data_IF_682264409778
#
_entry.id   IF_682264409778
#
_cell.length_a   1.000
_cell.length_b   1.000
_cell.length_c   1.000
_cell.angle_alpha   90.00
_cell.angle_beta   90.00
_cell.angle_gamma   90.00
#
_symmetry.space_group_name_H-M   'P 1'
#
loop_
_entity.id
_entity.type
_entity.pdbx_description
1 polymer ?
#
# COMPACT_ATOMS: atom_id res chain seq x y z
N UNK A 1 -61.38 49.48 7.14
CA UNK A 1 -62.38 48.93 5.49
C UNK A 1 -61.62 48.60 4.30
N UNK A 2 -61.69 47.43 3.96
CA UNK A 2 -61.62 46.90 2.65
C UNK A 2 -60.43 46.80 2.61
N UNK A 3 -60.06 45.21 2.47
CA UNK A 3 -60.30 44.38 1.87
C UNK A 3 -59.14 43.97 0.74
N UNK A 4 -57.83 43.09 1.13
CA UNK A 4 -58.31 41.50 0.64
C UNK A 4 -57.64 41.30 -1.05
N UNK A 5 -56.93 40.27 -1.08
CA UNK A 5 -56.80 39.83 -2.26
C UNK A 5 -55.19 40.53 -3.08
N UNK A 6 -54.27 40.30 -2.25
CA UNK A 6 -53.26 39.21 -3.45
C UNK A 6 -52.30 38.43 -2.69
N UNK A 7 -52.20 37.58 -1.99
CA UNK A 7 -51.61 36.77 -1.07
C UNK A 7 -51.56 35.33 -1.47
N UNK A 8 -52.05 34.75 -2.73
CA UNK A 8 -52.99 33.50 -3.52
C UNK A 8 -52.19 33.67 -4.68
N UNK A 9 -51.10 34.15 -5.09
CA UNK A 9 -50.37 33.62 -6.72
C UNK A 9 -48.31 33.87 -6.37
N UNK A 10 -48.15 33.35 -5.19
CA UNK A 10 -46.86 32.96 -4.91
C UNK A 10 -46.07 31.32 -4.91
N UNK A 11 -47.31 30.50 -5.06
CA UNK A 11 -47.36 28.95 -4.63
C UNK A 11 -48.20 28.29 -5.61
N UNK A 12 -48.21 28.71 -7.28
CA UNK A 12 -48.74 27.73 -8.50
C UNK A 12 -48.06 28.05 -9.87
N UNK A 13 -46.59 27.87 -9.56
CA UNK A 13 -45.67 27.59 -10.45
C UNK A 13 -44.62 27.17 -9.78
N UNK A 14 -44.62 25.06 -9.19
CA UNK A 14 -43.95 24.65 -8.91
C UNK A 14 -44.06 24.21 -10.53
N UNK A 15 -43.00 24.60 -11.37
CA UNK A 15 -42.41 23.49 -12.98
C UNK A 15 -42.07 22.52 -11.82
N UNK A 16 -42.65 21.31 -11.84
CA UNK A 16 -42.31 19.96 -11.69
C UNK A 16 -41.60 19.88 -13.12
N UNK A 17 -39.88 20.20 -12.73
CA UNK A 17 -38.79 19.42 -13.45
C UNK A 17 -39.06 18.55 -13.51
N UNK A 18 -39.86 17.34 -13.79
CA UNK A 18 -39.60 15.59 -13.58
C UNK A 18 -37.75 15.96 -14.19
N UNK A 19 -36.80 15.75 -13.13
CA UNK A 19 -35.54 15.20 -13.61
C UNK A 19 -35.85 13.70 -13.54
N UNK A 20 -36.06 13.10 -14.86
CA UNK A 20 -35.87 11.81 -15.01
C UNK A 20 -34.24 11.41 -15.10
N UNK A 21 -33.86 10.73 -13.71
CA UNK A 21 -32.42 10.41 -13.99
C UNK A 21 -32.65 9.45 -14.32
N UNK A 22 -32.06 9.02 -15.95
CA UNK A 22 -31.52 8.45 -16.62
C UNK A 22 -30.69 7.54 -15.47
N UNK A 23 -30.62 6.41 -14.99
CA UNK A 23 -29.97 5.52 -14.55
C UNK A 23 -29.33 4.58 -15.47
N UNK A 24 -28.06 5.32 -16.02
CA UNK A 24 -27.41 4.17 -17.26
C UNK A 24 -26.63 3.62 -16.28
N UNK A 25 -26.81 2.00 -15.53
CA UNK A 25 -26.18 1.65 -15.11
C UNK A 25 -25.41 0.70 -15.65
N UNK A 26 -23.82 1.43 -15.51
CA UNK A 26 -22.75 0.32 -16.79
C UNK A 26 -21.87 -0.52 -15.68
N UNK A 27 -22.64 -1.46 -16.21
CA UNK A 27 -21.70 -2.83 -15.38
C UNK A 27 -20.28 -2.75 -15.99
N UNK A 28 -19.31 -2.12 -15.56
CA UNK A 28 -18.08 -2.87 -15.47
C UNK A 28 -18.08 -4.77 -15.01
N UNK A 29 -17.99 -5.37 -15.96
CA UNK A 29 -18.22 -6.80 -15.19
C UNK A 29 -17.11 -7.14 -14.52
N UNK A 30 -17.27 -6.82 -12.63
CA UNK A 30 -16.70 -6.67 -11.63
C UNK A 30 -17.28 -7.48 -10.56
N UNK A 31 -16.95 -7.06 -9.82
CA UNK A 31 -17.51 -7.22 -8.37
C UNK A 31 -17.74 -5.81 -7.12
N UNK A 32 -18.97 -5.59 -6.83
CA UNK A 32 -19.45 -4.12 -5.71
C UNK A 32 -18.93 -4.80 -4.59
N UNK A 33 -18.00 -4.00 -3.78
CA UNK A 33 -17.61 -4.46 -2.29
C UNK A 33 -18.77 -3.35 -1.78
N UNK A 34 -18.70 -1.90 -2.24
CA UNK A 34 -19.86 -1.35 -1.68
C UNK A 34 -20.71 -0.18 -2.31
N UNK A 35 -21.40 0.78 -2.15
CA UNK A 35 -21.49 2.10 -3.08
C UNK A 35 -20.96 2.50 -3.42
N UNK A 36 -19.21 2.49 -3.53
CA UNK A 36 -18.49 3.46 -3.66
C UNK A 36 -16.79 2.94 -4.27
N UNK A 37 -17.11 1.47 -4.17
CA UNK A 37 -15.87 0.59 -5.00
C UNK A 37 -16.38 -0.81 -5.56
N UNK A 38 -15.59 -0.57 -6.32
CA UNK A 38 -15.82 -1.80 -7.24
C UNK A 38 -14.64 -1.81 -8.01
N UNK A 39 -14.16 -3.83 -7.84
CA UNK A 39 -13.09 -4.19 -7.98
C UNK A 39 -13.54 -4.93 -9.67
N UNK A 40 -12.34 -5.40 -10.59
CA UNK A 40 -12.38 -5.81 -11.71
C UNK A 40 -12.69 -7.07 -11.39
N UNK A 41 -12.53 -7.99 -12.28
CA UNK A 41 -12.76 -9.63 -12.27
C UNK A 41 -11.02 -9.53 -12.11
N UNK A 42 -10.76 -11.14 -11.03
CA UNK A 42 -9.42 -11.17 -10.72
C UNK A 42 -8.25 -10.30 -9.85
N UNK A 43 -9.09 -9.34 -9.89
CA UNK A 43 -8.28 -7.92 -8.84
C UNK A 43 -8.60 -7.98 -7.09
N UNK A 44 -7.96 -7.70 -6.26
CA UNK A 44 -8.03 -7.56 -4.98
C UNK A 44 -8.36 -6.13 -4.75
N UNK A 45 -8.99 -5.50 -3.41
CA UNK A 45 -8.80 -4.62 -2.90
C UNK A 45 -7.85 -4.18 -2.57
N UNK A 46 -7.60 -2.65 -2.60
CA UNK A 46 -6.29 -2.42 -2.28
C UNK A 46 -5.79 -3.11 -0.53
N UNK A 47 -6.64 -3.49 0.12
CA UNK A 47 -6.60 -3.57 1.38
C UNK A 47 -5.86 -5.11 1.76
N UNK A 48 -6.68 -5.64 0.68
CA UNK A 48 -6.49 -7.21 0.49
C UNK A 48 -7.81 -8.31 1.15
N UNK A 49 -8.64 -7.34 1.80
CA UNK A 49 -9.99 -7.81 2.44
C UNK A 49 -10.92 -8.35 1.20
N UNK A 50 -11.25 -8.39 0.40
CA UNK A 50 -11.72 -8.50 -0.84
C UNK A 50 -11.15 -9.37 -2.15
N UNK A 51 -11.47 -10.29 -2.69
CA UNK A 51 -10.84 -10.10 -4.20
C UNK A 51 -12.60 -10.72 -4.82
N UNK A 52 -12.13 -10.29 -6.56
CA UNK A 52 -13.37 -10.76 -7.56
C UNK A 52 -12.37 -11.55 -8.60
N UNK A 53 -13.49 -12.86 -8.07
CA UNK A 53 -13.03 -13.93 -8.90
C UNK A 53 -13.07 -13.30 -10.76
N UNK A 54 -12.71 -14.59 -11.24
CA UNK A 54 -12.81 -14.36 -12.94
C UNK A 54 -14.41 -14.50 -13.29
N UNK A 55 -15.18 -14.90 -12.44
CA UNK A 55 -16.55 -15.04 -12.59
C UNK A 55 -17.26 -14.17 -12.03
N UNK A 56 -16.96 -13.55 -11.42
CA UNK A 56 -17.33 -11.99 -10.98
C UNK A 56 -18.19 -11.98 -9.70
N UNK A 57 -17.66 -13.18 -8.72
CA UNK A 57 -18.10 -13.37 -7.51
C UNK A 57 -17.16 -12.47 -6.54
N UNK A 58 -17.64 -11.56 -5.41
CA UNK A 58 -17.01 -11.36 -4.71
C UNK A 58 -16.76 -12.30 -3.46
N UNK A 59 -15.05 -12.45 -3.00
CA UNK A 59 -14.67 -13.01 -1.43
C UNK A 59 -14.25 -12.12 -0.51
N UNK A 60 -15.36 -12.17 0.55
CA UNK A 60 -14.02 -12.17 1.50
C UNK A 60 -13.01 -12.73 2.24
N UNK A 61 -11.72 -12.60 1.76
CA UNK A 61 -10.58 -12.74 1.75
C UNK A 61 -10.30 -13.61 3.09
N UNK A 62 -10.52 -13.28 4.32
CA UNK A 62 -10.54 -13.53 5.75
C UNK A 62 -11.86 -14.84 5.87
N UNK A 63 -12.88 -14.89 5.20
CA UNK A 63 -14.14 -15.76 5.81
C UNK A 63 -14.22 -16.78 4.62
N UNK A 64 -14.10 -16.41 3.25
CA UNK A 64 -14.44 -17.48 1.97
C UNK A 64 -13.53 -17.72 1.37
N UNK A 65 -12.13 -16.80 1.19
CA UNK A 65 -11.13 -17.49 0.67
C UNK A 65 -10.45 -16.25 -0.24
N UNK A 66 -9.24 -16.68 -0.51
CA UNK A 66 -7.91 -16.20 -1.30
C UNK A 66 -7.49 -16.59 -2.48
N UNK A 67 -7.41 -15.74 -3.58
CA UNK A 67 -6.28 -16.56 -4.74
C UNK A 67 -4.86 -16.03 -4.34
N UNK A 68 -4.61 -18.05 -4.38
CA UNK A 68 -3.19 -17.87 -4.83
C UNK A 68 -1.88 -17.79 -5.93
N UNK A 69 -2.36 -16.67 -6.52
CA UNK A 69 -1.63 -16.73 -8.10
C UNK A 69 -1.54 -14.95 -7.37
N UNK A 70 -2.56 -14.21 -6.70
CA UNK A 70 -2.43 -12.78 -6.38
C UNK A 70 -1.75 -12.89 -5.27
N UNK A 71 -2.02 -13.57 -3.97
CA UNK A 71 -1.56 -13.55 -2.80
C UNK A 71 -2.75 -12.59 -1.91
N UNK A 72 -3.90 -12.49 -2.63
CA UNK A 72 -5.14 -11.71 -1.79
C UNK A 72 -5.19 -12.50 -0.58
N UNK A 73 -4.50 -11.22 0.13
CA UNK A 73 -4.77 -11.21 1.76
C UNK A 73 -4.70 -10.46 2.55
N UNK A 74 -5.21 -9.68 3.87
CA UNK A 74 -4.87 -8.27 4.34
C UNK A 74 -3.54 -8.55 4.59
N UNK A 75 -2.72 -7.18 5.21
CA UNK A 75 -1.72 -7.46 5.62
C UNK A 75 -1.49 -8.07 6.87
N UNK A 76 -0.41 -8.81 6.79
CA UNK A 76 -0.27 -9.68 7.92
C UNK A 76 -0.58 -11.36 7.53
N UNK A 77 -1.14 -11.20 6.65
CA UNK A 77 -1.68 -12.94 6.49
C UNK A 77 -1.49 -13.21 4.90
N UNK A 78 -1.43 -14.37 4.72
CA UNK A 78 -0.83 -14.95 3.47
C UNK A 78 -2.20 -16.20 3.06
N UNK A 79 -2.10 -15.99 1.97
CA UNK A 79 -2.68 -17.60 0.88
C UNK A 79 -2.31 -18.67 1.02
N UNK A 80 -2.62 -19.55 2.19
CA UNK A 80 -2.40 -20.98 1.93
C UNK A 80 -2.91 -22.19 0.63
N UNK A 81 -2.46 -23.17 1.11
CA UNK A 81 -2.54 -23.54 -0.38
C UNK A 81 -4.41 -24.39 0.38
N UNK A 82 -4.76 -24.10 0.70
CA UNK A 82 -5.93 -24.44 0.92
C UNK A 82 -7.40 -23.27 0.49
N UNK A 83 -6.49 -22.23 -0.54
CA UNK A 83 -7.42 -21.05 -0.44
C UNK A 83 -7.80 -20.31 0.77
N UNK A 84 -6.91 -19.79 1.77
CA UNK A 84 -7.71 -19.49 3.34
C UNK A 84 -6.50 -18.37 3.43
N UNK A 85 -6.64 -17.56 3.75
CA UNK A 85 -5.88 -16.38 4.92
C UNK A 85 -5.52 -16.68 5.85
N UNK A 86 -4.39 -17.43 6.31
CA UNK A 86 -3.93 -17.57 7.47
C UNK A 86 -2.85 -16.00 8.14
N UNK A 87 -2.78 -16.21 8.88
CA UNK A 87 -1.95 -15.15 9.60
C UNK A 87 -0.65 -15.48 10.39
N UNK A 88 0.08 -15.07 9.41
CA UNK A 88 1.41 -14.93 9.38
C UNK A 88 1.99 -14.70 10.97
N UNK A 89 2.80 -15.74 11.14
CA UNK A 89 3.35 -16.41 12.55
C UNK A 89 4.63 -15.30 12.53
N UNK A 90 5.35 -14.94 11.37
CA UNK A 90 6.59 -14.58 11.29
C UNK A 90 6.65 -13.36 10.70
N UNK A 91 7.53 -11.81 11.34
CA UNK A 91 7.54 -10.71 10.43
C UNK A 91 8.46 -10.79 9.44
N UNK A 92 8.30 -10.80 8.15
CA UNK A 92 9.26 -11.58 7.30
C UNK A 92 10.40 -9.73 7.03
N UNK A 93 9.99 -8.93 7.28
CA UNK A 93 11.08 -7.96 7.79
C UNK A 93 11.70 -8.14 8.85
N UNK A 94 11.90 -8.67 9.60
CA UNK A 94 13.07 -9.48 10.39
C UNK A 94 14.43 -10.40 9.91
N UNK A 95 14.14 -10.69 8.53
CA UNK A 95 14.76 -11.45 7.51
C UNK A 95 15.54 -10.07 6.31
N UNK A 96 17.45 -10.53 6.72
CA UNK A 96 18.44 -9.63 6.17
C UNK A 96 18.80 -10.04 5.01
N UNK A 97 18.62 -12.30 4.51
CA UNK A 97 19.27 -12.67 3.70
C UNK A 97 17.98 -13.59 2.90
N UNK A 98 18.41 -13.46 1.38
CA UNK A 98 16.95 -13.98 0.40
C UNK A 98 16.70 -15.58 1.24
N UNK A 99 18.05 -16.31 1.44
CA UNK A 99 17.69 -17.99 1.84
C UNK A 99 16.79 -18.17 2.67
N UNK A 100 16.80 -17.48 3.70
CA UNK A 100 15.95 -17.08 5.04
C UNK A 100 14.73 -16.67 4.42
N UNK A 101 14.55 -15.56 3.62
CA UNK A 101 13.28 -14.74 3.26
C UNK A 101 12.52 -15.96 2.35
N UNK A 102 12.99 -16.73 1.31
CA UNK A 102 12.57 -17.46 0.75
C UNK A 102 12.67 -18.83 1.43
N UNK A 103 12.94 -19.19 2.73
CA UNK A 103 12.79 -20.62 2.95
C UNK A 103 11.99 -20.70 3.88
N UNK A 104 11.17 -19.69 4.21
CA UNK A 104 9.95 -20.07 5.29
C UNK A 104 8.70 -19.38 3.87
N UNK A 105 8.79 -19.64 2.86
CA UNK A 105 8.02 -20.15 1.92
C UNK A 105 7.32 -21.27 1.77
N UNK A 106 7.31 -22.09 2.52
CA UNK A 106 7.34 -23.62 2.50
C UNK A 106 5.54 -22.86 3.75
N UNK A 107 5.68 -21.94 4.68
CA UNK A 107 5.06 -21.56 6.05
C UNK A 107 4.19 -20.29 6.17
N UNK A 108 4.79 -19.23 5.33
CA UNK A 108 3.81 -17.89 5.43
C UNK A 108 4.42 -16.75 4.12
N UNK A 109 5.05 -16.70 3.00
CA UNK A 109 4.34 -15.83 2.08
C UNK A 109 5.43 -14.42 1.91
N UNK A 110 6.49 -14.84 2.67
CA UNK A 110 7.52 -13.87 2.33
C UNK A 110 8.06 -13.30 0.81
N UNK A 111 7.97 -12.21 0.24
CA UNK A 111 8.95 -11.42 -0.63
C UNK A 111 9.78 -10.88 -0.43
N UNK A 112 10.93 -11.91 -1.38
CA UNK A 112 12.60 -11.12 -1.36
C UNK A 112 12.32 -9.84 -2.36
N UNK A 113 12.40 -8.78 -1.88
CA UNK A 113 12.51 -7.50 -3.44
C UNK A 113 14.06 -7.75 -3.26
N UNK A 114 14.68 -7.58 -4.90
CA UNK A 114 15.84 -7.48 -5.26
C UNK A 114 16.17 -6.00 -5.13
N UNK A 115 16.98 -5.34 -5.00
CA UNK A 115 17.17 -3.94 -5.21
C UNK A 115 18.88 -4.02 -5.70
N UNK A 116 19.19 -4.84 -6.62
CA UNK A 116 20.44 -5.35 -7.24
C UNK A 116 21.46 -5.62 -6.37
N UNK A 117 22.46 -4.66 -5.72
CA UNK A 117 23.58 -4.91 -4.55
C UNK A 117 22.93 -5.68 -3.28
N UNK A 118 21.73 -5.36 -2.62
CA UNK A 118 20.94 -5.72 -1.66
C UNK A 118 19.52 -5.85 -2.04
N UNK A 119 19.19 -6.49 -1.02
CA UNK A 119 17.07 -6.79 -1.23
C UNK A 119 16.86 -6.62 0.27
N UNK A 120 15.65 -6.79 0.29
CA UNK A 120 14.47 -6.75 1.47
C UNK A 120 13.23 -7.99 1.53
N UNK A 121 13.06 -8.08 2.56
CA UNK A 121 12.20 -8.88 2.47
C UNK A 121 10.72 -8.21 3.37
N UNK A 122 9.83 -8.66 2.39
CA UNK A 122 8.86 -7.98 3.29
C UNK A 122 7.30 -8.92 2.85
N UNK A 123 6.14 -8.56 3.39
CA UNK A 123 5.05 -9.51 3.92
C UNK A 123 4.13 -9.47 2.33
N UNK A 124 4.34 -8.16 1.68
CA UNK A 124 3.19 -7.46 1.18
C UNK A 124 3.69 -6.91 -0.66
N UNK A 125 3.47 -7.61 -1.27
CA UNK A 125 4.08 -7.08 -2.64
C UNK A 125 3.96 -5.16 -3.13
N UNK A 126 2.82 -5.29 -2.33
CA UNK A 126 2.16 -3.42 -2.95
C UNK A 126 2.77 -2.76 -1.75
N UNK A 127 3.99 -3.13 -0.81
CA UNK A 127 5.17 -2.20 -0.25
C UNK A 127 6.04 -1.78 -1.46
N UNK A 128 6.17 -2.58 -2.53
CA UNK A 128 7.34 -2.60 -3.49
C UNK A 128 7.03 -1.56 -4.44
N UNK A 129 7.62 -1.53 -5.51
CA UNK A 129 7.53 -0.37 -6.58
C UNK A 129 8.22 -0.93 -7.79
N UNK A 130 8.25 -0.47 -8.62
CA UNK A 130 8.86 -0.50 -9.73
C UNK A 130 10.23 -0.57 -10.04
N UNK A 131 10.55 0.99 -8.77
CA UNK A 131 12.23 1.21 -8.75
C UNK A 131 12.85 -0.01 -7.99
N UNK A 132 12.46 -1.02 -7.04
CA UNK A 132 12.69 -2.12 -6.83
C UNK A 132 13.99 -2.92 -8.27
N UNK A 133 13.34 -2.55 -9.16
CA UNK A 133 14.19 -3.10 -10.65
C UNK A 133 15.33 -2.93 -10.86
N UNK A 134 16.48 -3.44 -10.52
CA UNK A 134 17.99 -2.76 -10.95
C UNK A 134 18.49 -2.60 -12.11
N UNK A 135 17.69 -3.57 -13.72
CA UNK A 135 18.17 -3.38 -14.84
C UNK A 135 17.00 -3.59 -15.63
N UNK A 136 16.76 -3.22 -16.86
CA UNK A 136 16.04 -3.23 -17.86
C UNK A 136 14.85 -4.69 -18.06
N UNK A 137 16.37 -5.45 -18.23
CA UNK A 137 15.72 -7.18 -18.55
C UNK A 137 14.41 -7.52 -17.06
N UNK A 138 15.06 -7.11 -15.98
CA UNK A 138 14.10 -7.25 -14.81
C UNK A 138 12.93 -6.51 -14.92
N UNK A 139 12.99 -5.31 -15.03
CA UNK A 139 12.05 -4.36 -15.46
C UNK A 139 11.01 -4.76 -16.14
N UNK A 140 11.48 -5.59 -17.25
CA UNK A 140 10.69 -5.46 -18.55
C UNK A 140 10.10 -6.73 -18.22
N UNK A 141 10.70 -7.43 -17.39
CA UNK A 141 9.73 -9.07 -17.07
C UNK A 141 8.89 -9.08 -16.25
N UNK A 142 8.97 -7.83 -15.27
CA UNK A 142 8.25 -7.48 -14.32
C UNK A 142 7.63 -8.77 -13.60
N UNK A 143 9.08 -9.14 -12.85
CA UNK A 143 8.98 -10.69 -12.32
C UNK A 143 8.07 -11.01 -11.23
N UNK A 144 7.72 -9.56 -10.56
CA UNK A 144 6.93 -9.58 -9.31
C UNK A 144 5.45 -8.63 -9.78
N UNK A 145 5.58 -8.58 -10.92
CA UNK A 145 4.54 -8.18 -11.08
C UNK A 145 3.92 -6.62 -10.52
N UNK A 146 5.16 -5.85 -10.08
CA UNK A 146 4.89 -4.45 -9.46
C UNK A 146 4.19 -3.45 -10.31
N UNK A 147 4.00 -3.86 -11.65
CA UNK A 147 3.24 -2.94 -12.66
C UNK A 147 1.63 -2.64 -12.25
N UNK A 148 1.23 -3.77 -11.92
CA UNK A 148 -0.54 -3.46 -11.52
C UNK A 148 -0.21 -4.02 -9.98
N UNK A 149 0.61 -4.70 -9.34
CA UNK A 149 0.49 -4.51 -7.83
C UNK A 149 1.35 -3.88 -7.05
N UNK A 150 2.23 -2.93 -7.45
CA UNK A 150 2.85 -2.04 -6.69
C UNK A 150 2.74 -1.07 -5.94
N UNK A 151 2.98 -0.33 -5.35
CA UNK A 151 3.06 1.39 -4.67
C UNK A 151 2.56 1.91 -5.96
N UNK A 152 1.92 3.04 -5.90
CA UNK A 152 1.11 3.62 -6.99
C UNK A 152 0.51 3.32 -7.76
N UNK A 153 0.19 2.34 -7.95
CA UNK A 153 -0.22 1.48 -8.96
C UNK A 153 -2.31 1.04 -8.31
N UNK A 154 -2.74 2.13 -7.82
CA UNK A 154 -3.78 2.45 -6.83
C UNK A 154 -5.40 2.56 -7.44
N UNK A 155 -4.87 3.15 -9.05
CA UNK A 155 -5.43 3.68 -9.61
C UNK A 155 -5.79 2.59 -10.97
N UNK A 156 -5.05 1.57 -11.25
CA UNK A 156 -4.56 0.63 -12.02
C UNK A 156 -6.46 -0.03 -12.26
N UNK A 157 -6.58 -0.65 -13.67
CA UNK A 157 -7.83 -0.94 -13.28
C UNK A 157 -9.19 -0.33 -13.20
N UNK A 158 -9.20 0.80 -12.50
CA UNK A 158 -9.97 1.90 -12.05
C UNK A 158 -10.86 2.82 -13.03
N UNK A 159 -12.16 3.34 -12.84
CA UNK A 159 -12.33 4.44 -13.52
C UNK A 159 -12.32 5.66 -12.61
N UNK A 160 -11.98 7.17 -12.85
CA UNK A 160 -11.73 7.71 -11.86
C UNK A 160 -13.04 8.66 -12.20
N UNK A 161 -12.87 9.84 -11.08
CA UNK A 161 -14.41 10.58 -10.67
C UNK A 161 -14.57 11.78 -12.04
N UNK A 162 -13.46 11.62 -12.93
CA UNK A 162 -12.91 12.66 -13.85
C UNK A 162 -14.13 11.77 -15.13
N UNK A 163 -13.99 10.49 -15.12
CA UNK A 163 -14.48 9.27 -16.12
C UNK A 163 -13.70 9.17 -17.10
N UNK A 164 -12.33 9.14 -16.64
CA UNK A 164 -11.46 8.33 -17.14
C UNK A 164 -10.98 6.86 -16.79
N UNK A 165 -10.82 6.15 -18.10
CA UNK A 165 -10.34 4.35 -17.22
C UNK A 165 -8.94 4.16 -17.22
N UNK A 166 -8.50 3.55 -16.74
CA UNK A 166 -7.15 3.06 -16.62
C UNK A 166 -7.26 1.63 -16.57
N UNK A 167 -6.92 1.31 -17.70
CA UNK A 167 -6.97 -0.26 -17.37
C UNK A 167 -5.84 -0.79 -17.21
N UNK A 168 -6.35 -2.22 -16.20
CA UNK A 168 -5.23 -2.98 -15.70
C UNK A 168 -4.05 -3.48 -16.34
N UNK A 169 -4.29 -3.93 -17.66
CA UNK A 169 -2.76 -4.18 -18.35
C UNK A 169 -2.43 -2.92 -19.33
N UNK A 170 -2.90 -1.67 -18.68
CA UNK A 170 -1.96 -0.62 -19.38
C UNK A 170 -0.75 -0.32 -18.42
N UNK A 171 -0.77 -0.80 -16.90
CA UNK A 171 -0.27 -0.58 -15.80
C UNK A 171 0.97 -1.37 -16.12
N UNK A 172 2.47 -1.04 -15.87
CA UNK A 172 3.21 -1.76 -16.07
C UNK A 172 4.23 -1.03 -15.74
N UNK A 173 5.65 -1.74 -15.63
CA UNK A 173 7.11 -1.12 -15.10
C UNK A 173 7.67 -1.20 -16.52
N UNK A 174 8.11 0.19 -16.87
CA UNK A 174 8.74 0.11 -18.08
C UNK A 174 10.30 0.72 -17.61
N UNK A 175 11.09 0.79 -18.58
CA UNK A 175 12.45 1.08 -18.46
C UNK A 175 13.00 1.99 -18.98
N UNK A 176 12.96 3.28 -18.25
CA UNK A 176 13.72 5.02 -18.81
C UNK A 176 14.81 5.79 -18.44
N UNK A 177 15.51 5.92 -19.08
CA UNK A 177 16.42 6.91 -18.56
C UNK A 177 17.82 6.20 -17.49
N UNK A 178 17.73 4.64 -17.57
CA UNK A 178 18.76 3.81 -16.10
C UNK A 178 17.80 3.55 -15.20
N UNK A 179 16.15 3.68 -14.77
CA UNK A 179 15.89 3.65 -14.23
C UNK A 179 14.02 3.19 -14.46
N UNK A 180 13.61 2.06 -13.55
CA UNK A 180 12.34 1.61 -13.78
C UNK A 180 11.11 2.16 -13.03
N UNK A 181 10.14 2.90 -13.93
CA UNK A 181 9.22 4.16 -13.88
C UNK A 181 7.66 2.74 -13.78
N UNK A 182 6.88 3.35 -12.90
CA UNK A 182 5.06 2.87 -13.17
C UNK A 182 4.77 3.51 -14.71
N UNK A 183 4.36 2.96 -15.48
CA UNK A 183 3.54 3.51 -16.47
C UNK A 183 2.55 3.37 -16.71
N UNK A 184 1.48 3.89 -17.21
CA UNK A 184 -0.06 3.57 -17.10
C UNK A 184 -0.92 4.76 -18.12
N UNK A 185 -1.69 3.91 -18.92
CA UNK A 185 -2.51 4.91 -19.58
C UNK A 185 -3.95 5.69 -19.57
N UNK A 186 -4.30 6.66 -19.39
CA UNK A 186 -6.00 6.87 -18.86
C UNK A 186 -6.73 7.17 -20.43
N UNK A 187 -7.51 6.96 -20.22
CA UNK A 187 -8.39 7.26 -21.45
C UNK A 187 -9.66 7.74 -20.97
N UNK A 188 -10.25 8.40 -21.64
CA UNK A 188 -11.54 8.48 -21.30
C UNK A 188 -12.84 7.79 -21.81
N UNK A 189 -13.71 7.69 -20.88
CA UNK A 189 -14.16 6.37 -20.72
C UNK A 189 -15.54 7.21 -21.62
N UNK A 190 -15.66 7.89 -22.05
CA UNK A 190 -17.41 8.69 -22.58
C UNK A 190 -16.94 9.43 -23.52
N UNK A 191 -16.58 8.77 -25.17
CA UNK A 191 -15.80 9.87 -25.77
C UNK A 191 -17.29 9.48 -26.98
N UNK A 192 -17.30 10.69 -28.20
CA UNK A 192 -17.64 10.60 -29.36
C UNK A 192 -16.65 11.03 -30.67
N UNK A 193 -15.65 9.84 -30.82
CA UNK A 193 -14.87 10.46 -31.79
C UNK A 193 -13.36 9.67 -31.56
N UNK A 194 -12.45 10.40 -31.32
CA UNK A 194 -11.11 9.89 -30.86
C UNK A 194 -11.37 10.29 -29.33
N UNK A 195 -11.16 9.40 -28.41
CA UNK A 195 -11.08 9.63 -27.01
C UNK A 195 -9.70 10.86 -26.26
N UNK A 196 -9.78 11.38 -25.08
CA UNK A 196 -8.73 12.11 -24.27
C UNK A 196 -7.88 11.22 -23.78
N UNK A 197 -6.71 11.01 -24.32
CA UNK A 197 -5.81 9.60 -23.31
C UNK A 197 -4.68 10.03 -23.48
N UNK A 198 -3.81 10.18 -22.43
CA UNK A 198 -2.32 10.68 -21.71
C UNK A 198 -2.12 9.20 -21.12
N UNK A 199 -0.69 9.30 -21.18
CA UNK A 199 0.54 8.29 -20.79
C UNK A 199 0.64 9.17 -19.49
N UNK A 200 1.00 8.57 -18.24
CA UNK A 200 1.27 8.41 -17.29
C UNK A 200 2.96 8.09 -16.70
N UNK A 201 3.50 8.03 -16.22
CA UNK A 201 5.07 7.53 -16.10
C UNK A 201 4.94 8.33 -14.83
N UNK A 202 5.26 7.47 -13.63
CA UNK A 202 6.02 7.32 -11.99
C UNK A 202 7.16 7.22 -11.92
N UNK A 203 8.38 8.03 -11.58
CA UNK A 203 9.73 7.92 -11.01
C UNK A 203 9.55 7.46 -9.69
N UNK A 204 10.00 6.75 -9.05
CA UNK A 204 9.97 6.60 -8.07
C UNK A 204 11.55 7.03 -7.27
N UNK A 205 11.47 7.57 -6.24
CA UNK A 205 12.77 7.27 -5.15
C UNK A 205 12.94 6.85 -3.85
N UNK A 206 13.21 5.71 -3.68
CA UNK A 206 13.43 5.53 -2.26
C UNK A 206 14.17 6.01 -1.37
N UNK A 207 14.09 6.18 0.09
CA UNK A 207 14.44 6.65 0.93
C UNK A 207 15.28 5.42 1.43
N UNK A 208 16.40 6.33 2.78
CA UNK A 208 16.64 4.77 3.53
C UNK A 208 15.78 4.37 4.54
N UNK A 209 15.93 3.40 4.65
CA UNK A 209 14.93 2.42 5.83
C UNK A 209 15.45 2.57 7.64
N UNK A 210 14.79 3.50 8.01
CA UNK A 210 14.85 4.44 9.18
C UNK A 210 14.17 3.42 10.06
N UNK A 211 14.16 2.71 11.26
CA UNK A 211 13.55 2.35 12.76
C UNK A 211 12.33 2.18 12.21
N UNK A 212 11.83 1.05 10.97
CA UNK A 212 10.90 0.50 10.00
C UNK A 212 10.18 1.19 9.47
N UNK A 213 10.84 2.42 8.64
CA UNK A 213 9.53 3.18 7.84
C UNK A 213 10.98 4.22 6.81
N UNK A 214 10.34 4.13 5.86
CA UNK A 214 10.76 4.45 4.60
C UNK A 214 9.94 5.23 3.62
N UNK A 215 10.54 6.67 3.31
CA UNK A 215 10.12 7.66 2.38
C UNK A 215 9.91 7.26 1.27
N UNK A 216 8.73 6.67 0.25
CA UNK A 216 8.84 6.63 -0.48
C UNK A 216 8.27 8.00 -1.68
N UNK A 217 9.05 8.65 -2.15
CA UNK A 217 8.56 9.85 -3.32
C UNK A 217 8.47 9.72 -4.79
N UNK A 218 7.96 9.49 -5.33
CA UNK A 218 7.73 9.95 -7.07
C UNK A 218 7.57 11.33 -7.70
N UNK A 219 8.43 11.35 -8.79
CA UNK A 219 7.87 12.34 -9.76
C UNK A 219 6.87 11.80 -10.93
N UNK A 220 6.21 12.59 -11.15
CA UNK A 220 5.06 11.77 -12.25
C UNK A 220 5.45 12.88 -13.44
N UNK A 221 5.20 12.38 -14.96
CA UNK A 221 5.59 12.74 -15.78
C UNK A 221 4.07 12.60 -16.56
N UNK A 222 3.66 12.94 -17.49
CA UNK A 222 2.30 12.96 -18.35
C UNK A 222 2.50 13.21 -19.70
N UNK A 223 1.85 12.59 -20.82
CA UNK A 223 2.27 12.65 -22.20
C UNK A 223 0.96 12.38 -22.67
N UNK A 224 0.60 13.39 -24.10
CA UNK A 224 -0.59 13.06 -24.35
C UNK A 224 -0.76 12.49 -25.34
N UNK A 225 -1.45 11.20 -25.79
CA UNK A 225 -1.58 9.94 -26.72
C UNK A 225 -2.52 10.53 -27.99
N UNK A 226 -3.80 11.48 -27.14
CA UNK A 226 -4.87 11.53 -28.25
C UNK A 226 -5.48 12.73 -27.51
N UNK A 227 -6.92 13.10 -28.34
CA UNK A 227 -8.26 13.79 -28.10
C UNK A 227 -8.05 15.09 -27.74
N UNK A 228 -6.94 15.56 -26.58
CA UNK A 228 -6.70 16.77 -26.17
C UNK A 228 -6.24 18.18 -26.82
N UNK A 229 -7.38 18.40 -27.13
CA UNK A 229 -7.97 19.90 -28.06
C UNK A 229 -6.51 21.18 -28.20
N UNK A 230 -6.24 21.46 -26.51
CA UNK A 230 -4.99 22.58 -26.63
C UNK A 230 -3.99 21.79 -26.21
N UNK A 231 -3.69 20.84 -26.02
CA UNK A 231 -2.26 20.45 -25.92
C UNK A 231 -1.59 20.29 -24.69
N UNK A 232 -2.78 20.29 -23.63
CA UNK A 232 -2.35 20.54 -22.19
C UNK A 232 -3.95 19.17 -21.80
N UNK A 233 -3.09 18.49 -20.68
CA UNK A 233 -3.99 17.61 -19.78
C UNK A 233 -4.59 18.80 -18.62
N UNK A 234 -5.86 18.69 -18.28
CA UNK A 234 -6.52 19.62 -17.30
C UNK A 234 -5.88 18.86 -15.93
N UNK A 235 -6.02 20.29 -14.97
CA UNK A 235 -5.34 19.17 -13.99
C UNK A 235 -6.16 18.27 -13.43
N UNK A 236 -7.68 18.44 -13.63
CA UNK A 236 -8.71 17.77 -12.32
C UNK A 236 -8.50 15.87 -13.27
N UNK A 237 -7.54 16.12 -14.46
CA UNK A 237 -7.79 14.87 -15.28
C UNK A 237 -6.31 13.81 -14.65
N UNK A 238 -5.29 15.00 -14.64
CA UNK A 238 -4.22 14.45 -14.01
C UNK A 238 -4.92 13.77 -12.22
N UNK A 239 -5.02 14.86 -11.22
CA UNK A 239 -4.93 14.61 -10.22
C UNK A 239 -5.81 13.18 -10.25
N UNK A 240 -7.22 13.06 -10.70
CA UNK A 240 -8.25 11.89 -11.19
C UNK A 240 -7.72 10.81 -11.46
N UNK A 241 -6.23 10.70 -12.52
CA UNK A 241 -6.02 9.48 -12.70
C UNK A 241 -4.29 9.42 -11.57
N UNK A 242 -4.37 10.25 -10.56
CA UNK A 242 -3.37 9.89 -9.70
C UNK A 242 -1.78 10.31 -10.33
N UNK A 243 -2.04 11.17 -11.66
CA UNK A 243 -1.09 11.25 -12.20
C UNK A 243 -0.42 12.74 -11.84
N UNK A 244 0.40 12.78 -10.73
CA UNK A 244 0.88 14.01 -9.75
C UNK A 244 1.99 13.73 -9.08
N UNK A 245 3.08 14.38 -8.79
CA UNK A 245 3.91 14.66 -7.55
C UNK A 245 3.50 13.92 -6.72
N UNK A 246 4.13 12.79 -5.75
CA UNK A 246 3.88 12.56 -4.59
C UNK A 246 4.51 11.93 -3.40
N UNK A 247 4.45 11.79 -2.53
CA UNK A 247 5.40 10.87 -1.40
C UNK A 247 4.59 10.16 -0.23
N UNK A 248 4.61 9.05 0.00
CA UNK A 248 3.84 8.52 0.69
C UNK A 248 5.48 7.78 1.81
N UNK A 249 4.73 7.07 3.13
CA UNK A 249 5.73 6.69 4.27
C UNK A 249 5.16 4.79 4.32
N UNK A 250 5.66 4.43 3.79
CA UNK A 250 5.76 2.65 4.22
C UNK A 250 6.76 2.04 5.26
N UNK A 251 5.87 1.03 5.52
CA UNK A 251 6.90 -0.06 6.54
C UNK A 251 8.05 -0.74 5.40
N UNK A 252 9.65 -0.50 6.32
CA UNK A 252 10.48 -1.22 5.26
C UNK A 252 11.16 -1.81 6.72
N UNK A 253 11.09 -3.41 7.10
CA UNK A 253 11.91 -4.46 8.09
C UNK A 253 10.77 -3.72 9.68
N UNK A 254 11.25 -4.76 10.19
CA UNK A 254 11.02 -4.36 11.78
C UNK A 254 11.01 -3.10 12.20
N UNK A 255 10.42 -2.25 12.80
CA UNK A 255 10.58 -0.90 13.22
C UNK A 255 12.01 -1.57 14.93
N UNK A 256 13.15 -1.21 14.66
CA UNK A 256 13.54 -1.99 15.53
C UNK A 256 13.26 -0.61 16.65
N UNK A 257 12.55 -0.96 18.10
CA UNK A 257 11.66 -0.22 18.92
C UNK A 257 12.87 -0.11 19.63
N UNK A 258 13.94 0.64 19.59
CA UNK A 258 14.77 1.11 20.56
C UNK A 258 14.34 1.76 21.48
N UNK A 259 13.11 1.50 22.44
CA UNK A 259 12.63 2.13 23.52
C UNK A 259 13.95 3.10 24.33
N UNK A 260 13.54 4.40 23.78
CA UNK A 260 14.62 5.22 24.05
C UNK A 260 14.52 5.31 25.63
N UNK A 261 15.32 4.56 26.51
CA UNK A 261 15.29 4.25 28.06
C UNK A 261 16.17 2.89 28.04
N UNK A 262 15.82 1.62 27.65
CA UNK A 262 16.60 0.39 27.82
C UNK A 262 17.86 0.06 27.90
N UNK A 263 18.19 0.75 26.92
CA UNK A 263 20.08 0.89 27.55
C UNK A 263 20.47 1.41 28.65
N UNK A 264 19.69 2.84 29.31
CA UNK A 264 19.88 3.36 30.58
C UNK A 264 19.24 2.68 31.41
N UNK A 265 18.48 1.94 31.35
CA UNK A 265 17.65 1.35 32.76
C UNK A 265 18.94 0.16 32.85
N UNK A 266 19.58 -0.65 31.84
CA UNK A 266 20.15 -1.82 31.93
C UNK A 266 21.21 -0.96 32.44
N UNK A 267 21.78 -0.21 32.04
CA UNK A 267 23.03 0.75 33.30
C UNK A 267 22.76 0.63 34.56
N UNK A 268 21.42 1.15 34.81
CA UNK A 268 20.76 1.44 36.20
C UNK A 268 20.57 0.55 37.11
N UNK A 269 20.54 -0.42 36.38
CA UNK A 269 20.27 -1.86 37.09
C UNK A 269 21.47 -2.38 37.55
N UNK A 270 22.98 -2.46 36.71
CA UNK A 270 23.77 -3.43 36.62
C UNK A 270 24.90 -2.21 37.92
N UNK A 271 24.64 -0.85 38.15
CA UNK A 271 25.33 -0.31 38.83
C UNK A 271 24.48 -0.23 40.14
N UNK A 272 23.08 -0.22 39.99
CA UNK A 272 22.86 -0.93 41.45
C UNK A 272 23.01 -2.18 41.60
N UNK A 273 22.94 -2.84 41.14
CA UNK A 273 23.62 -4.27 41.16
C UNK A 273 25.13 -4.49 41.85
N UNK A 274 25.95 -3.63 41.19
CA UNK A 274 27.42 -3.66 41.56
C UNK A 274 27.55 -2.90 43.27
N UNK A 275 26.69 -2.00 43.55
CA UNK A 275 26.23 -1.61 44.47
C UNK A 275 25.73 -2.22 46.28
N UNK A 276 25.08 -2.64 45.30
CA UNK A 276 24.38 -3.98 46.62
C UNK A 276 25.53 -5.35 46.86
N UNK A 277 25.84 -5.44 46.06
CA UNK A 277 26.76 -6.54 45.95
C UNK A 277 28.28 -5.97 46.95
N UNK A 278 28.41 -4.90 46.60
CA UNK A 278 29.77 -4.07 47.54
C UNK A 278 29.17 -3.96 49.04
N UNK A 279 28.01 -3.65 49.44
CA UNK A 279 27.58 -3.36 50.74
C UNK A 279 27.96 -4.34 51.14
N UNK A 280 26.96 -5.78 50.40
CA UNK A 280 27.21 -7.02 51.56
C UNK A 280 28.14 -7.86 51.70
N UNK A 281 29.11 -7.52 50.97
CA UNK A 281 30.79 -7.73 51.13
C UNK A 281 31.31 -7.26 52.41
N UNK A 282 31.11 -5.60 52.71
CA UNK A 282 31.52 -5.00 53.67
C UNK A 282 30.69 -5.52 54.64
N UNK A 283 29.64 -5.92 54.64
CA UNK A 283 29.06 -6.32 56.07
C UNK A 283 29.28 -7.32 56.46
N UNK A 284 29.19 -8.50 55.23
CA UNK A 284 30.59 -9.85 56.09
C UNK A 284 31.82 -9.78 56.32
N UNK A 285 32.36 -8.93 55.89
CA UNK A 285 34.00 -8.38 56.40
C UNK A 285 33.76 -8.03 57.71
N UNK A 286 32.58 -7.21 58.37
CA UNK A 286 32.62 -6.59 59.55
C UNK A 286 32.39 -7.56 60.38
N UNK A 287 31.51 -8.49 60.12
CA UNK A 287 30.70 -9.77 60.93
C UNK A 287 31.97 -10.41 61.03
N UNK A 288 32.65 -11.25 60.36
CA UNK A 288 34.10 -11.87 60.41
C UNK A 288 35.20 -11.20 61.39
N UNK A 289 35.54 -9.80 61.31
CA UNK A 289 36.02 -9.34 61.97
C UNK A 289 35.65 -9.46 63.33
N UNK A 290 33.98 -8.87 64.05
CA UNK A 290 33.29 -9.16 65.05
C UNK A 290 33.48 -10.58 65.94
N UNK A 291 32.92 -11.22 65.06
CA UNK A 291 33.56 -12.95 65.59
C UNK A 291 34.80 -13.40 65.99
N UNK A 292 35.95 -12.96 65.03
CA UNK A 292 37.46 -12.57 65.97
C UNK A 292 37.74 -12.19 67.17
N UNK A 293 37.16 -10.64 67.32
CA UNK A 293 37.19 -10.11 68.52
C UNK A 293 36.66 -10.49 69.77
N UNK A 294 35.42 -11.34 69.88
CA UNK A 294 34.90 -11.70 71.07
C UNK A 294 35.85 -13.53 71.34
N UNK A 295 36.86 -13.67 70.44
CA UNK A 295 37.63 -14.91 71.40
C UNK A 295 39.00 -14.90 71.69
N UNK A 296 39.21 -13.47 72.09
CA UNK A 296 40.12 -13.60 73.27
C UNK A 296 40.17 -12.75 74.51
#
# INVERSE_FOLDING_TARGET
MKKVTVFVLLLLSFSLIAASSIDTDFGIEGCEIDESESLLLGSCSADGDYFCDGDGNLFSTLLEGCNQETDCCPSQYFCNASDQCEQRTIVCGEYTDKEQCEAEDEQGGCFWLDTGDDGYCTEDLTEGSCSVYDNEAACEDDSYNLGTLGAGTEVCGTVTDTGMTIALESCECEWDDGNCSLGYTATDTFYTGDPDAFDCSKTFTTGDCVNGQQNISWVAESDITSGYDDDSIPDEDLEGADCVDGSEERLCGSSSIKLPGFSTIAIYVVIGALILYYIYQLTKQKDKKKKRGKKK
#
